data_IF_110888337119
#
_entry.id   IF_110888337119
#
_cell.length_a   1.000
_cell.length_b   1.000
_cell.length_c   1.000
_cell.angle_alpha   90.00
_cell.angle_beta   90.00
_cell.angle_gamma   90.00
#
_symmetry.space_group_name_H-M   'P 1'
#
loop_
_entity.id
_entity.type
_entity.pdbx_description
1 polymer ?
#
# COMPACT_ATOMS: atom_id res chain seq x y z
N UNK A 1 -22.54 -0.78 67.21
CA UNK A 1 -22.70 -1.65 65.37
C UNK A 1 -22.72 -0.60 64.39
N UNK A 2 -21.62 -0.60 63.78
CA UNK A 2 -22.27 0.96 62.69
C UNK A 2 -21.33 -0.17 61.15
N UNK A 3 -22.79 -0.96 60.50
CA UNK A 3 -22.68 -1.32 58.87
C UNK A 3 -22.17 -0.25 58.08
N UNK A 4 -21.16 -0.53 57.26
CA UNK A 4 -20.33 0.53 56.40
C UNK A 4 -21.39 -0.29 55.66
N UNK A 5 -22.10 0.31 54.17
CA UNK A 5 -22.18 0.26 53.06
C UNK A 5 -21.45 0.29 52.19
N UNK A 6 -20.65 -0.72 50.97
CA UNK A 6 -19.58 -0.23 50.52
C UNK A 6 -20.59 -0.54 49.52
N UNK A 7 -20.87 0.69 48.75
CA UNK A 7 -20.75 0.61 47.37
C UNK A 7 -20.33 0.55 46.21
N UNK A 8 -20.25 -0.57 45.83
CA UNK A 8 -19.20 -0.70 44.02
C UNK A 8 -19.76 -0.24 42.81
N UNK A 9 -18.88 0.61 42.63
CA UNK A 9 -19.53 1.26 41.46
C UNK A 9 -19.25 0.62 40.43
N UNK A 10 -19.91 -0.35 39.61
CA UNK A 10 -19.75 -0.63 38.36
C UNK A 10 -19.54 -0.11 36.71
N UNK A 11 -18.31 0.34 36.63
CA UNK A 11 -18.00 0.77 35.69
C UNK A 11 -18.53 -0.35 33.91
N UNK A 12 -19.38 0.27 33.81
CA UNK A 12 -19.87 -0.20 32.48
C UNK A 12 -19.14 0.37 31.47
N UNK A 13 -18.16 -0.31 30.85
CA UNK A 13 -17.95 0.45 29.95
C UNK A 13 -18.54 -0.15 28.09
N UNK A 14 -18.78 1.27 27.89
CA UNK A 14 -19.86 1.41 26.49
C UNK A 14 -19.47 0.87 25.51
N UNK A 15 -20.20 -0.24 24.75
CA UNK A 15 -19.09 -0.45 23.54
C UNK A 15 -18.79 0.61 22.83
N UNK A 16 -17.54 1.01 22.50
CA UNK A 16 -16.71 1.90 21.22
C UNK A 16 -17.87 1.14 20.39
N UNK A 17 -18.37 2.60 19.68
CA UNK A 17 -18.82 2.67 18.53
C UNK A 17 -18.05 2.16 17.29
N UNK A 18 -17.55 1.12 17.03
CA UNK A 18 -16.93 0.44 15.75
C UNK A 18 -17.04 1.95 14.69
N UNK A 19 -16.37 2.51 14.67
CA UNK A 19 -16.61 3.24 13.18
C UNK A 19 -16.56 2.68 12.11
N UNK A 20 -17.47 2.35 11.64
CA UNK A 20 -17.52 1.74 10.15
C UNK A 20 -17.07 2.34 9.46
N UNK A 21 -16.36 2.34 8.40
CA UNK A 21 -15.64 2.91 7.33
C UNK A 21 -17.12 2.93 6.36
N UNK A 22 -17.24 4.87 5.68
CA UNK A 22 -18.58 4.44 4.38
C UNK A 22 -18.07 3.38 3.18
N UNK A 23 -19.37 2.68 2.62
CA UNK A 23 -19.33 1.96 1.68
C UNK A 23 -19.35 2.78 0.38
N UNK A 24 -19.25 4.13 0.49
CA UNK A 24 -19.77 4.92 -0.65
C UNK A 24 -18.44 5.52 -0.95
N UNK A 25 -18.21 5.67 -2.55
CA UNK A 25 -16.47 5.82 -3.15
C UNK A 25 -16.04 7.20 -2.37
N UNK A 26 -14.87 6.97 -2.55
CA UNK A 26 -14.06 8.81 -1.94
C UNK A 26 -13.83 9.03 -3.14
N UNK A 27 -13.63 10.91 -2.85
CA UNK A 27 -13.21 11.53 -4.19
C UNK A 27 -12.28 12.14 -3.47
N UNK A 28 -11.44 13.06 -4.46
CA UNK A 28 -10.56 14.36 -4.28
C UNK A 28 -10.85 15.75 -4.59
N UNK A 29 -10.46 16.44 -3.58
CA UNK A 29 -11.16 18.44 -3.17
C UNK A 29 -9.65 18.75 -2.98
N UNK A 30 -9.62 19.51 -4.14
CA UNK A 30 -8.04 20.24 -4.12
C UNK A 30 -6.68 19.10 -3.45
N UNK A 31 -6.18 19.94 -2.44
CA UNK A 31 -4.90 18.92 -1.97
C UNK A 31 -5.71 17.63 -0.68
N UNK A 32 -7.24 17.50 -0.68
CA UNK A 32 -7.82 16.38 0.27
C UNK A 32 -8.67 15.39 -0.46
N UNK A 33 -7.96 14.12 0.11
CA UNK A 33 -9.07 12.71 -0.21
C UNK A 33 -10.25 13.22 0.98
N UNK A 34 -11.99 13.28 0.62
CA UNK A 34 -12.35 13.66 0.47
C UNK A 34 -13.92 12.42 0.82
N UNK A 35 -14.81 11.72 1.78
CA UNK A 35 -15.89 11.40 1.65
C UNK A 35 -17.23 12.14 0.82
N UNK A 36 -18.17 11.10 0.68
CA UNK A 36 -19.71 11.73 0.26
C UNK A 36 -20.09 12.50 0.80
N UNK A 37 -19.80 13.07 2.15
CA UNK A 37 -20.40 14.25 3.09
C UNK A 37 -18.71 15.31 3.48
N UNK A 38 -18.17 15.03 2.33
CA UNK A 38 -16.63 16.40 2.52
C UNK A 38 -16.09 16.40 3.43
N UNK A 39 -16.15 15.63 4.20
CA UNK A 39 -15.20 15.15 5.31
C UNK A 39 -13.71 15.20 4.76
N UNK A 40 -12.67 15.21 5.12
CA UNK A 40 -11.55 14.94 4.64
C UNK A 40 -11.38 13.57 5.49
N UNK A 41 -10.08 12.55 4.67
CA UNK A 41 -9.88 11.08 4.70
C UNK A 41 -8.42 11.78 4.79
N UNK A 42 -8.01 11.52 5.94
CA UNK A 42 -6.04 10.98 5.97
C UNK A 42 -6.06 9.65 5.65
N UNK A 43 -5.20 9.26 5.00
CA UNK A 43 -4.52 7.66 5.41
C UNK A 43 -3.92 7.67 6.11
N UNK A 44 -3.72 7.03 7.17
CA UNK A 44 -2.29 6.27 7.95
C UNK A 44 -2.62 4.84 8.18
N UNK A 45 -1.37 4.07 7.82
CA UNK A 45 -1.62 2.81 7.69
C UNK A 45 -0.09 1.84 7.89
N UNK A 46 -0.43 1.40 6.97
CA UNK A 46 0.77 -0.18 6.74
C UNK A 46 0.83 -0.79 5.57
N UNK A 47 1.67 -1.27 5.36
CA UNK A 47 1.81 -2.09 3.94
C UNK A 47 1.87 -3.68 4.27
N UNK A 48 1.02 -4.56 3.49
CA UNK A 48 0.81 -5.70 3.95
C UNK A 48 1.25 -6.54 2.31
N UNK A 49 2.68 -6.85 2.54
CA UNK A 49 2.82 -7.68 1.80
C UNK A 49 2.41 -9.30 1.13
N UNK A 50 1.83 -9.57 -0.32
CA UNK A 50 1.50 -10.48 -0.74
C UNK A 50 1.60 -10.31 -2.45
N UNK A 51 2.64 -9.92 -2.64
CA UNK A 51 3.16 -9.68 -4.12
C UNK A 51 4.42 -10.90 -4.65
N UNK A 52 4.55 -11.12 -3.36
CA UNK A 52 5.89 -12.34 -3.43
C UNK A 52 5.60 -13.42 -4.24
N UNK A 53 6.48 -14.26 -3.92
CA UNK A 53 6.77 -15.63 -4.88
C UNK A 53 5.26 -16.50 -4.65
N UNK A 54 4.71 -16.58 -3.44
CA UNK A 54 3.45 -17.04 -2.68
C UNK A 54 2.11 -16.86 -3.53
N UNK A 55 2.12 -15.46 -3.94
CA UNK A 55 1.02 -14.70 -4.35
C UNK A 55 -0.19 -14.74 -3.30
N UNK A 56 -0.14 -14.88 -2.33
CA UNK A 56 -0.67 -14.33 -0.83
C UNK A 56 -0.36 -13.46 0.14
N UNK A 57 -0.96 -13.18 0.87
CA UNK A 57 -0.98 -12.00 2.23
C UNK A 57 0.16 -13.12 2.94
N UNK A 58 1.04 -12.49 3.49
CA UNK A 58 2.02 -13.25 4.47
C UNK A 58 1.52 -12.95 5.79
N UNK A 59 2.07 -13.98 6.59
CA UNK A 59 1.77 -14.28 8.44
C UNK A 59 0.26 -15.01 8.45
N UNK A 60 -0.22 -15.25 7.41
CA UNK A 60 -1.21 -16.18 8.05
C UNK A 60 -0.99 -17.68 7.92
N UNK A 61 0.16 -18.26 7.92
CA UNK A 61 0.64 -19.38 8.44
C UNK A 61 0.74 -19.26 10.06
N UNK A 62 0.53 -18.24 10.43
CA UNK A 62 0.98 -18.10 12.15
C UNK A 62 -0.46 -17.37 12.89
N UNK A 63 -0.87 -16.64 12.17
CA UNK A 63 -1.72 -16.05 13.04
C UNK A 63 -3.31 -15.97 11.89
N UNK A 64 -4.45 -15.42 12.26
CA UNK A 64 -5.88 -15.05 11.39
C UNK A 64 -5.70 -14.28 10.79
N UNK A 65 -6.53 -13.96 9.49
CA UNK A 65 -6.70 -12.96 8.93
C UNK A 65 -7.33 -11.51 10.14
N UNK A 66 -8.55 -12.16 10.87
CA UNK A 66 -9.16 -10.93 12.15
C UNK A 66 -7.81 -10.75 13.20
N UNK A 67 -6.98 -11.51 13.74
CA UNK A 67 -6.01 -11.05 14.71
C UNK A 67 -4.84 -10.45 13.79
N UNK A 68 -4.79 -10.54 12.47
CA UNK A 68 -3.68 -9.47 12.14
C UNK A 68 -4.53 -8.08 11.44
N UNK A 69 -5.60 -8.28 11.39
CA UNK A 69 -6.16 -6.83 11.11
C UNK A 69 -6.82 -6.32 12.23
N UNK A 70 -7.02 -6.98 13.57
CA UNK A 70 -7.16 -6.33 14.54
C UNK A 70 -5.81 -5.68 15.47
N UNK A 71 -4.33 -6.31 14.64
CA UNK A 71 -3.62 -5.53 15.38
C UNK A 71 -3.34 -4.45 14.51
N UNK A 72 -4.05 -4.14 13.36
CA UNK A 72 -3.50 -3.09 12.85
C UNK A 72 -4.71 -1.62 13.55
N UNK A 73 -5.84 -2.19 13.95
CA UNK A 73 -6.97 -1.54 14.11
C UNK A 73 -6.13 -1.23 15.70
N UNK A 74 -5.57 -1.47 16.59
CA UNK A 74 -4.89 -1.61 18.10
C UNK A 74 -3.94 -0.65 17.74
N UNK A 75 -3.40 -0.56 16.65
CA UNK A 75 -2.81 0.72 15.98
C UNK A 75 -3.79 2.33 16.46
N UNK A 76 -4.45 2.23 15.99
CA UNK A 76 -5.34 3.17 14.97
C UNK A 76 -5.34 3.74 13.78
N UNK A 77 -4.66 2.77 13.35
CA UNK A 77 -4.41 2.99 11.90
C UNK A 77 -5.68 2.74 10.64
N UNK A 78 -6.32 3.23 10.24
CA UNK A 78 -7.20 2.95 8.70
C UNK A 78 -6.97 2.92 7.64
N UNK A 79 -6.08 2.29 7.19
CA UNK A 79 -5.38 1.62 5.83
C UNK A 79 -4.50 1.00 5.64
N UNK A 80 -4.80 -0.14 4.91
CA UNK A 80 -4.00 -1.16 3.98
C UNK A 80 -3.43 -0.71 3.19
N UNK A 81 -1.84 -1.11 2.89
CA UNK A 81 -1.38 -1.20 1.15
C UNK A 81 -1.29 -2.48 1.04
N UNK A 82 -2.20 -3.16 0.13
CA UNK A 82 -2.26 -4.55 0.58
C UNK A 82 -1.36 -4.92 -1.57
N UNK A 83 -0.34 -5.49 -1.36
CA UNK A 83 -0.15 -5.59 -2.41
C UNK A 83 -0.20 -6.99 -3.03
N UNK A 84 0.18 -7.04 -4.36
CA UNK A 84 -0.40 -7.99 -5.69
C UNK A 84 0.59 -8.07 -6.68
N UNK A 85 0.41 -9.36 -7.54
CA UNK A 85 1.25 -9.39 -8.73
C UNK A 85 0.47 -9.80 -9.95
N UNK A 86 0.81 -8.84 -10.99
CA UNK A 86 0.17 -9.06 -12.41
C UNK A 86 -0.21 -10.90 -12.88
N UNK A 87 0.82 -11.23 -12.44
CA UNK A 87 1.15 -12.97 -12.78
C UNK A 87 -0.09 -13.56 -12.00
N UNK A 88 -0.49 -13.09 -11.16
CA UNK A 88 -1.68 -14.02 -10.35
C UNK A 88 -3.13 -13.86 -11.20
N UNK A 89 -3.20 -12.88 -12.00
CA UNK A 89 -4.08 -12.52 -13.01
C UNK A 89 -3.86 -13.21 -14.51
N UNK A 90 -2.38 -13.63 -14.88
CA UNK A 90 -2.13 -13.96 -16.24
C UNK A 90 -2.55 -15.25 -16.04
N UNK A 91 -2.09 -16.12 -14.49
CA UNK A 91 -2.28 -17.44 -14.62
C UNK A 91 -3.65 -17.19 -14.46
N UNK A 92 -4.99 -16.72 -14.15
CA UNK A 92 -6.15 -16.97 -14.62
C UNK A 92 -6.68 -16.72 -16.10
N UNK A 93 -5.43 -15.95 -16.74
CA UNK A 93 -6.38 -16.19 -18.21
C UNK A 93 -5.74 -17.34 -18.89
N UNK A 94 -4.35 -17.35 -18.39
CA UNK A 94 -4.03 -18.69 -19.20
C UNK A 94 -4.10 -20.57 -18.83
N UNK A 95 -4.62 -20.83 -17.64
CA UNK A 95 -5.66 -21.79 -16.84
C UNK A 95 -7.08 -21.38 -16.75
N UNK A 96 -7.71 -20.48 -17.42
CA UNK A 96 -8.58 -20.10 -16.73
C UNK A 96 -9.59 -20.36 -15.41
N UNK A 97 -8.86 -20.12 -14.66
CA UNK A 97 -9.28 -20.14 -12.92
C UNK A 97 -7.85 -19.59 -12.18
N UNK A 98 -8.51 -19.14 -11.11
CA UNK A 98 -7.12 -18.88 -10.21
C UNK A 98 -6.97 -19.96 -9.61
N UNK A 99 -5.49 -19.95 -8.99
CA UNK A 99 -4.37 -21.05 -8.59
C UNK A 99 -5.17 -21.43 -7.45
N UNK A 100 -5.25 -22.93 -6.73
CA UNK A 100 -5.96 -23.10 -5.20
C UNK A 100 -4.07 -22.73 -4.67
N UNK A 101 -4.71 -21.94 -3.35
CA UNK A 101 -3.08 -21.68 -2.35
C UNK A 101 -2.52 -22.47 -2.23
N UNK A 102 -2.90 -24.11 -1.84
CA UNK A 102 -2.11 -25.39 -1.41
C UNK A 102 -1.18 -25.32 -2.81
N UNK A 103 -1.49 -24.86 -4.31
CA UNK A 103 -0.77 -25.34 -4.84
C UNK A 103 0.22 -24.04 -5.40
N UNK A 104 -0.54 -23.31 -5.27
CA UNK A 104 0.97 -21.98 -4.50
C UNK A 104 1.78 -22.07 -3.98
N UNK A 105 1.61 -22.66 -2.71
CA UNK A 105 2.49 -22.37 -2.13
C UNK A 105 3.64 -23.74 -2.24
N UNK A 106 3.15 -24.63 -2.72
CA UNK A 106 4.08 -25.59 -3.18
C UNK A 106 4.79 -25.14 -4.06
N UNK A 107 4.22 -24.20 -5.04
CA UNK A 107 5.23 -23.62 -6.02
C UNK A 107 6.31 -23.16 -5.64
N UNK A 108 6.06 -21.99 -4.83
CA UNK A 108 6.71 -21.13 -4.13
C UNK A 108 8.02 -21.83 -2.75
N UNK A 109 7.14 -23.17 -2.27
CA UNK A 109 8.24 -23.86 -1.20
C UNK A 109 8.76 -24.92 -1.73
N UNK A 110 7.88 -25.24 -2.58
CA UNK A 110 7.99 -27.07 -2.58
C UNK A 110 7.25 -28.02 -1.79
N UNK A 111 7.13 -28.92 -1.93
CA UNK A 111 5.66 -30.00 -1.35
C UNK A 111 5.59 -30.44 -0.07
N UNK A 112 6.88 -30.25 0.51
CA UNK A 112 7.24 -30.39 1.91
C UNK A 112 6.76 -29.34 2.53
N UNK A 113 7.59 -28.17 2.30
CA UNK A 113 7.03 -26.83 3.06
C UNK A 113 5.72 -26.30 2.63
N UNK A 114 5.58 -26.57 1.62
CA UNK A 114 4.15 -25.85 0.81
C UNK A 114 3.28 -26.46 1.39
N UNK A 115 2.82 -27.61 1.52
CA UNK A 115 2.25 -28.46 2.39
C UNK A 115 1.45 -28.35 3.89
N UNK A 116 3.28 -27.91 4.50
CA UNK A 116 3.25 -27.50 6.24
C UNK A 116 2.18 -26.17 5.84
N UNK A 117 2.89 -25.06 5.81
CA UNK A 117 2.22 -23.81 5.44
C UNK A 117 1.10 -23.57 5.40
N UNK A 118 0.74 -24.53 4.34
CA UNK A 118 -0.92 -24.76 3.72
C UNK A 118 -1.85 -25.13 5.23
N UNK A 119 -0.85 -26.47 5.47
CA UNK A 119 -1.84 -26.73 6.62
C UNK A 119 -1.80 -25.72 8.11
N UNK A 120 -1.04 -24.84 8.06
CA UNK A 120 -0.73 -24.44 9.28
C UNK A 120 -1.65 -23.03 9.26
N UNK A 121 -1.85 -22.38 7.59
CA UNK A 121 -2.87 -21.61 6.98
C UNK A 121 -4.14 -21.63 7.38
N UNK A 122 -4.66 -22.97 7.25
CA UNK A 122 -6.15 -23.35 7.10
C UNK A 122 -6.28 -23.69 8.72
N UNK A 123 -5.37 -24.14 9.47
CA UNK A 123 -5.13 -24.01 11.26
C UNK A 123 -5.83 -22.84 11.30
N UNK A 124 -5.18 -22.07 11.33
CA UNK A 124 -5.42 -20.35 11.56
C UNK A 124 -6.64 -19.93 10.80
N UNK A 125 -7.18 -20.12 9.94
CA UNK A 125 -8.16 -20.00 9.00
C UNK A 125 -9.22 -20.58 8.61
N UNK A 126 -9.80 -21.16 9.34
CA UNK A 126 -10.79 -22.41 9.11
C UNK A 126 -11.87 -22.12 8.11
N UNK A 127 -12.50 -21.27 7.44
CA UNK A 127 -12.81 -20.79 6.23
C UNK A 127 -12.19 -21.19 5.45
N UNK A 128 -10.88 -21.43 5.26
CA UNK A 128 -10.09 -21.35 3.95
C UNK A 128 -10.13 -23.48 3.59
N UNK A 129 -9.97 -23.89 2.46
CA UNK A 129 -9.61 -25.16 2.36
C UNK A 129 -9.35 -25.65 0.61
N UNK A 130 -9.33 -26.90 0.65
CA UNK A 130 -8.43 -27.24 -0.40
C UNK A 130 -9.03 -26.58 -1.92
N UNK A 131 -9.55 -25.95 -1.88
CA UNK A 131 -10.49 -25.08 -3.38
C UNK A 131 -10.20 -23.76 -3.41
N UNK A 132 -9.53 -23.38 -2.34
CA UNK A 132 -9.71 -21.82 -1.79
C UNK A 132 -8.57 -21.27 -2.66
N UNK A 133 -8.91 -20.09 -3.70
CA UNK A 133 -8.09 -19.28 -4.07
C UNK A 133 -7.45 -18.29 -3.99
N UNK A 134 -5.86 -18.17 -4.84
CA UNK A 134 -4.92 -16.51 -3.92
C UNK A 134 -6.50 -15.77 -3.86
N UNK A 135 -7.29 -14.97 -4.81
CA UNK A 135 -8.50 -13.83 -4.71
C UNK A 135 -8.97 -14.51 -3.64
N UNK A 136 -9.25 -15.15 -2.93
CA UNK A 136 -10.33 -15.58 -2.20
C UNK A 136 -9.84 -15.32 -0.94
N UNK A 137 -8.45 -15.49 -0.77
CA UNK A 137 -7.79 -14.95 0.39
C UNK A 137 -7.60 -13.20 0.33
N UNK A 138 -7.62 -12.79 -0.54
CA UNK A 138 -7.42 -11.04 -0.84
C UNK A 138 -8.91 -11.12 -0.80
N UNK A 139 -10.14 -11.37 -0.75
CA UNK A 139 -11.17 -10.67 -0.62
C UNK A 139 -11.69 -10.64 0.81
N UNK A 140 -10.99 -12.44 1.54
CA UNK A 140 -11.05 -12.52 3.07
C UNK A 140 -10.23 -11.28 3.90
N UNK A 141 -9.14 -10.96 3.32
CA UNK A 141 -8.68 -9.86 3.98
C UNK A 141 -9.60 -8.55 3.58
N UNK A 142 -9.50 -8.12 2.54
CA UNK A 142 -10.83 -6.67 2.22
C UNK A 142 -11.90 -7.00 3.24
N UNK A 143 -12.80 -7.91 3.09
CA UNK A 143 -13.48 -8.04 4.19
C UNK A 143 -13.70 -8.12 5.58
N UNK A 144 -12.70 -8.65 5.89
CA UNK A 144 -12.10 -8.49 7.49
C UNK A 144 -11.92 -7.23 7.66
N UNK A 145 -11.69 -6.03 6.83
CA UNK A 145 -10.66 -4.82 7.07
C UNK A 145 -12.22 -4.06 6.65
N UNK A 146 -12.63 -4.27 6.14
CA UNK A 146 -14.37 -3.42 6.21
C UNK A 146 -15.19 -3.78 7.54
N UNK A 147 -14.96 -4.94 8.06
CA UNK A 147 -15.56 -5.38 9.60
C UNK A 147 -15.08 -4.84 10.75
N UNK A 148 -13.63 -4.09 10.52
CA UNK A 148 -12.93 -2.98 11.24
C UNK A 148 -12.83 -1.95 11.14
N UNK A 149 -12.82 -1.79 9.74
CA UNK A 149 -13.19 -0.28 9.84
C UNK A 149 -12.12 0.53 8.76
N UNK A 150 -11.35 -0.27 8.09
CA UNK A 150 -9.79 -0.24 7.76
C UNK A 150 -10.13 -0.61 6.45
N UNK A 151 -9.51 0.58 5.69
CA UNK A 151 -9.99 1.19 4.13
C UNK A 151 -8.58 -0.38 3.78
N UNK A 152 -8.52 -0.43 2.34
CA UNK A 152 -7.74 -1.22 1.59
C UNK A 152 -7.53 -0.78 0.39
N UNK A 153 -6.22 0.20 0.24
CA UNK A 153 -5.46 0.39 -1.01
C UNK A 153 -5.05 -0.71 -1.45
N UNK A 154 -5.29 -1.44 -2.87
CA UNK A 154 -5.09 -2.18 -3.89
C UNK A 154 -3.85 -1.60 -4.38
N UNK A 155 -2.46 -2.38 -4.41
CA UNK A 155 -0.86 -2.04 -4.50
C UNK A 155 -0.55 -3.21 -5.99
N UNK A 156 -0.39 -2.48 -7.33
CA UNK A 156 0.25 -3.26 -8.16
C UNK A 156 1.97 -3.26 -8.00
N UNK A 157 2.33 -4.19 -6.90
CA UNK A 157 3.64 -4.28 -6.70
C UNK A 157 4.48 -4.71 -7.79
N UNK A 158 4.39 -5.73 -8.92
CA UNK A 158 5.51 -6.51 -9.43
C UNK A 158 4.12 -6.55 -10.50
N UNK A 159 5.08 -7.44 -11.95
CA UNK A 159 4.56 -8.30 -12.91
C UNK A 159 4.42 -9.58 -12.33
N UNK A 160 5.91 -10.16 -12.25
CA UNK A 160 6.25 -11.17 -12.11
C UNK A 160 6.54 -11.03 -10.66
N UNK A 161 5.47 -12.24 -9.84
CA UNK A 161 5.47 -11.84 -8.76
C UNK A 161 7.11 -12.67 -7.79
N UNK A 162 7.76 -11.78 -7.37
CA UNK A 162 9.10 -11.99 -6.70
C UNK A 162 8.78 -10.68 -5.95
N UNK A 163 10.55 -10.56 -5.02
CA UNK A 163 10.73 -9.72 -4.19
C UNK A 163 11.18 -8.38 -4.82
N UNK A 164 10.20 -7.14 -4.92
CA UNK A 164 10.65 -6.21 -5.28
C UNK A 164 12.17 -5.61 -4.48
N UNK A 165 12.99 -4.32 -5.31
CA UNK A 165 12.77 -3.92 -6.42
C UNK A 165 14.21 -4.25 -6.47
N UNK A 166 14.91 -4.55 -7.83
CA UNK A 166 15.83 -4.50 -8.42
C UNK A 166 16.05 -3.75 -9.91
N UNK A 167 16.82 -2.98 -10.21
CA UNK A 167 17.20 -2.62 -11.59
C UNK A 167 17.06 -3.86 -12.88
N UNK A 168 17.32 -4.96 -12.15
CA UNK A 168 17.61 -6.27 -13.21
C UNK A 168 16.41 -7.16 -12.82
N UNK A 169 15.86 -6.97 -12.40
CA UNK A 169 14.56 -8.21 -12.06
C UNK A 169 13.50 -8.29 -12.60
N UNK A 170 13.67 -7.51 -14.20
CA UNK A 170 12.91 -7.60 -15.22
C UNK A 170 10.91 -6.87 -15.07
N UNK A 171 11.25 -6.45 -13.44
CA UNK A 171 10.04 -5.81 -13.34
C UNK A 171 9.71 -3.90 -13.78
N UNK A 172 11.22 -3.85 -13.82
CA UNK A 172 11.52 -2.57 -13.71
C UNK A 172 10.28 -1.26 -14.46
N UNK A 173 10.15 -1.68 -15.81
CA UNK A 173 9.76 -0.37 -16.53
C UNK A 173 8.89 -0.96 -17.79
N UNK A 174 7.72 -0.23 -17.95
CA UNK A 174 7.13 -1.00 -19.60
C UNK A 174 7.76 -1.16 -20.32
N UNK A 175 7.77 -2.46 -20.99
CA UNK A 175 8.10 -3.51 -21.54
C UNK A 175 9.45 -4.22 -21.40
N UNK A 176 9.80 -3.99 -19.82
CA UNK A 176 10.59 -4.87 -19.52
C UNK A 176 10.13 -6.43 -19.66
N UNK A 177 11.30 -7.80 -19.03
CA UNK A 177 11.47 -8.97 -19.45
C UNK A 177 10.20 -9.20 -18.98
N UNK A 178 9.84 -8.99 -17.90
CA UNK A 178 8.17 -9.36 -17.16
C UNK A 178 7.31 -8.50 -17.43
N UNK A 179 7.36 -7.10 -17.52
CA UNK A 179 6.68 -6.10 -17.56
C UNK A 179 6.10 -5.61 -18.98
N UNK A 180 5.05 -6.58 -19.08
CA UNK A 180 3.99 -6.63 -20.26
C UNK A 180 2.88 -5.71 -20.21
N UNK A 181 3.01 -4.42 -20.80
CA UNK A 181 1.73 -3.58 -20.74
C UNK A 181 0.81 -3.94 -21.09
N UNK A 182 0.58 -4.54 -21.93
CA UNK A 182 -1.22 -5.63 -22.33
C UNK A 182 -1.94 -6.09 -21.27
N UNK A 183 -0.42 -7.23 -20.38
CA UNK A 183 -1.12 -7.77 -19.13
C UNK A 183 -1.41 -7.03 -18.52
N UNK A 184 -0.30 -5.82 -17.79
CA UNK A 184 -0.69 -5.54 -17.32
C UNK A 184 -2.02 -4.41 -17.02
N UNK A 185 -2.59 -3.55 -18.26
CA UNK A 185 -3.54 -3.14 -18.51
C UNK A 185 -4.94 -4.46 -18.62
N UNK A 186 -4.83 -5.12 -18.60
CA UNK A 186 -5.61 -7.02 -18.72
C UNK A 186 -5.47 -6.88 -16.64
N UNK A 187 -4.27 -6.74 -16.16
CA UNK A 187 -4.51 -7.18 -15.08
C UNK A 187 -5.43 -5.98 -14.05
N UNK A 188 -5.37 -4.62 -14.63
CA UNK A 188 -6.15 -3.87 -13.58
C UNK A 188 -7.63 -3.87 -14.17
N UNK A 189 -7.90 -4.06 -15.36
CA UNK A 189 -9.27 -4.12 -15.85
C UNK A 189 -9.74 -5.66 -14.63
N UNK A 190 -9.36 -6.42 -14.76
CA UNK A 190 -9.84 -7.68 -14.14
C UNK A 190 -9.76 -7.11 -12.73
N UNK A 191 -9.14 -6.86 -11.57
CA UNK A 191 -8.93 -6.27 -10.31
C UNK A 191 -10.03 -5.04 -10.24
N UNK A 192 -9.99 -4.36 -11.23
CA UNK A 192 -10.80 -3.00 -10.74
C UNK A 192 -12.54 -3.72 -11.09
N UNK A 193 -12.60 -4.61 -12.54
CA UNK A 193 -13.78 -5.45 -11.77
C UNK A 193 -14.18 -6.12 -10.80
N UNK A 194 -13.07 -7.06 -10.55
CA UNK A 194 -13.16 -7.54 -9.45
C UNK A 194 -13.91 -7.28 -8.24
N UNK A 195 -13.03 -6.04 -7.97
CA UNK A 195 -13.33 -5.30 -6.12
C UNK A 195 -14.37 -4.54 -6.00
N UNK A 196 -15.22 -4.22 -7.20
CA UNK A 196 -16.55 -3.76 -7.43
C UNK A 196 -17.55 -4.14 -6.15
N UNK A 197 -17.10 -5.43 -5.46
CA UNK A 197 -18.18 -6.05 -4.61
C UNK A 197 -17.66 -5.75 -2.66
N UNK A 198 -16.20 -5.51 -3.34
CA UNK A 198 -15.28 -5.19 -2.52
C UNK A 198 -15.44 -4.07 -1.23
N UNK A 199 -16.17 -3.22 -0.28
CA UNK A 199 -16.37 -2.25 -0.09
C UNK A 199 -15.19 -1.27 0.74
N UNK A 200 -14.65 -2.51 1.12
CA UNK A 200 -12.95 -1.76 2.14
C UNK A 200 -12.47 -1.17 1.03
N UNK A 201 -12.24 -1.36 -0.47
CA UNK A 201 -11.42 -1.10 -1.77
C UNK A 201 -11.41 0.28 -2.08
N UNK A 202 -11.13 0.86 -1.77
CA UNK A 202 -11.51 2.48 -1.74
C UNK A 202 -10.15 3.05 -3.08
N UNK A 203 -8.95 2.46 -3.31
CA UNK A 203 -7.95 3.05 -3.96
C UNK A 203 -7.05 2.29 -4.74
N UNK A 204 -6.66 2.42 -5.74
CA UNK A 204 -5.83 1.58 -6.31
C UNK A 204 -4.29 2.62 -6.23
N UNK A 205 -2.68 1.74 -6.18
CA UNK A 205 -1.49 1.83 -6.93
C UNK A 205 -1.57 1.71 -7.73
N UNK A 206 -1.37 2.27 -8.92
CA UNK A 206 -1.46 1.40 -10.23
C UNK A 206 -0.11 0.92 -10.84
N UNK A 207 1.17 1.51 -10.23
CA UNK A 207 2.09 0.22 -10.52
C UNK A 207 3.13 1.06 -9.29
N UNK A 208 4.08 -0.28 -8.57
CA UNK A 208 5.14 0.60 -7.72
C UNK A 208 6.39 0.30 -8.07
N UNK A 209 6.91 1.44 -8.06
CA UNK A 209 8.18 1.55 -7.75
C UNK A 209 9.11 1.59 -9.34
N UNK A 210 8.48 2.37 -10.59
CA UNK A 210 9.05 2.44 -11.72
C UNK A 210 10.20 3.48 -11.48
N UNK A 211 11.32 2.08 -12.16
CA UNK A 211 12.75 2.57 -12.21
C UNK A 211 13.11 2.34 -13.71
N UNK A 212 14.48 2.61 -13.60
CA UNK A 212 15.48 2.08 -14.92
C UNK A 212 15.79 0.76 -15.05
N UNK A 213 15.94 0.08 -16.22
CA UNK A 213 16.00 -1.20 -16.28
C UNK A 213 17.64 -1.31 -16.42
N UNK A 214 18.41 -1.78 -15.67
CA UNK A 214 19.90 -1.39 -15.73
C UNK A 214 20.35 -3.04 -17.05
N UNK A 215 19.71 -3.50 -16.68
CA UNK A 215 19.99 -4.68 -17.82
C UNK A 215 19.42 -4.72 -19.20
N UNK A 216 18.48 -3.74 -19.56
CA UNK A 216 18.06 -3.56 -20.93
C UNK A 216 18.34 -2.07 -21.15
N UNK A 217 19.65 -1.65 -21.48
CA UNK A 217 19.95 -0.02 -21.20
C UNK A 217 19.30 0.29 -22.83
N UNK A 218 18.77 -0.73 -23.90
CA UNK A 218 18.09 0.13 -24.50
C UNK A 218 16.66 0.43 -24.73
N UNK A 219 16.39 -0.20 -23.79
CA UNK A 219 14.79 0.00 -23.27
C UNK A 219 15.27 1.14 -22.29
N UNK A 220 15.87 1.39 -21.59
CA UNK A 220 16.29 2.65 -20.70
C UNK A 220 16.52 4.04 -21.96
N UNK A 221 17.53 3.56 -22.59
CA UNK A 221 17.77 4.85 -23.27
C UNK A 221 16.77 5.46 -24.02
N UNK A 222 15.76 4.68 -24.76
CA UNK A 222 15.07 4.81 -25.33
C UNK A 222 13.53 5.59 -24.68
N UNK A 223 13.50 4.85 -23.69
CA UNK A 223 12.22 5.01 -22.96
C UNK A 223 11.98 4.87 -21.99
N UNK A 224 12.76 5.13 -20.81
CA UNK A 224 12.56 5.86 -19.34
C UNK A 224 12.71 7.06 -19.06
N UNK A 225 11.58 7.51 -19.30
CA UNK A 225 11.29 9.53 -19.55
C UNK A 225 9.58 9.56 -19.17
N UNK A 226 9.41 10.59 -18.95
CA UNK A 226 7.85 11.27 -18.53
C UNK A 226 6.84 11.14 -19.46
N UNK A 227 7.40 11.47 -20.92
CA UNK A 227 6.83 10.86 -21.52
C UNK A 227 6.14 9.41 -21.93
N UNK A 228 7.07 8.65 -21.56
CA UNK A 228 6.33 7.27 -21.95
C UNK A 228 5.69 7.36 -20.43
N UNK A 229 6.23 7.56 -19.66
CA UNK A 229 5.08 7.08 -17.84
C UNK A 229 3.99 7.87 -18.15
N UNK A 230 3.77 9.00 -18.63
CA UNK A 230 2.48 10.24 -18.77
C UNK A 230 1.76 8.90 -20.01
N UNK A 231 1.85 8.79 -21.32
CA UNK A 231 1.33 7.94 -21.87
C UNK A 231 0.82 6.55 -21.72
N UNK A 232 1.06 5.60 -20.66
CA UNK A 232 1.18 4.47 -20.06
C UNK A 232 -0.05 4.88 -18.80
N UNK A 233 0.61 5.69 -17.78
CA UNK A 233 -0.30 5.62 -16.39
C UNK A 233 -1.46 6.03 -17.13
N UNK A 234 -1.81 6.97 -17.86
CA UNK A 234 -3.25 8.22 -17.89
C UNK A 234 -3.91 7.11 -18.93
N UNK A 235 -3.11 5.98 -19.72
CA UNK A 235 -4.42 5.09 -20.17
C UNK A 235 -4.42 4.04 -19.45
N UNK A 236 -3.62 3.64 -18.44
CA UNK A 236 -4.28 2.69 -17.29
C UNK A 236 -5.49 3.11 -16.98
N UNK A 237 -4.82 4.60 -16.47
CA UNK A 237 -5.99 5.22 -15.28
C UNK A 237 -7.13 5.55 -15.89
N UNK A 238 -7.74 5.65 -17.61
CA UNK A 238 -8.51 5.79 -17.76
C UNK A 238 -9.32 4.44 -18.56
N UNK A 239 -8.82 3.30 -18.33
CA UNK A 239 -9.10 2.01 -18.40
C UNK A 239 -9.75 1.24 -17.14
N UNK A 240 -9.11 1.90 -15.88
CA UNK A 240 -9.53 1.07 -14.41
C UNK A 240 -10.79 2.38 -14.44
N UNK A 241 -10.91 3.33 -14.77
CA UNK A 241 -11.65 4.51 -14.43
C UNK A 241 -12.98 3.94 -15.18
N UNK A 242 -13.00 3.89 -16.22
CA UNK A 242 -13.59 2.87 -17.70
C UNK A 242 -14.62 1.59 -16.72
N UNK A 243 -14.26 0.83 -16.24
CA UNK A 243 -14.64 -0.22 -15.59
C UNK A 243 -15.07 0.17 -13.79
N UNK A 244 -14.43 0.89 -13.48
CA UNK A 244 -14.68 0.88 -11.74
C UNK A 244 -14.49 2.18 -11.20
N UNK A 245 -15.50 3.44 -11.94
CA UNK A 245 -15.07 4.99 -11.57
C UNK A 245 -14.91 5.43 -9.74
N UNK A 246 -15.40 4.28 -8.77
CA UNK A 246 -15.51 4.66 -7.48
C UNK A 246 -14.16 4.71 -6.87
N UNK A 247 -12.87 4.00 -7.37
CA UNK A 247 -11.51 3.86 -7.06
C UNK A 247 -10.49 5.13 -7.24
N UNK A 248 -10.33 5.55 -5.82
CA UNK A 248 -9.33 6.60 -6.10
C UNK A 248 -7.54 6.13 -7.17
N UNK A 249 -7.48 7.00 -8.06
CA UNK A 249 -6.00 6.15 -8.77
C UNK A 249 -4.76 7.07 -8.50
N UNK A 250 -4.27 6.43 -7.77
CA UNK A 250 -2.79 6.87 -7.18
C UNK A 250 -1.18 6.87 -8.33
N UNK A 251 -1.15 7.80 -8.88
CA UNK A 251 -0.17 8.06 -9.48
C UNK A 251 1.32 7.96 -9.12
N UNK A 252 1.96 6.91 -9.21
CA UNK A 252 3.25 6.78 -8.87
C UNK A 252 4.43 7.38 -9.70
N UNK A 253 5.41 7.65 -9.35
CA UNK A 253 6.71 8.55 -10.18
C UNK A 253 7.67 7.58 -10.47
N UNK A 254 8.61 8.42 -10.59
CA UNK A 254 10.18 8.10 -11.41
C UNK A 254 11.10 7.68 -10.39
N UNK A 255 12.04 6.83 -10.50
CA UNK A 255 12.83 6.53 -9.73
C UNK A 255 13.19 5.96 -8.41
N UNK A 256 11.75 4.72 -8.34
CA UNK A 256 11.64 4.23 -7.02
C UNK A 256 10.13 5.06 -6.37
N UNK A 257 9.39 5.46 -7.14
CA UNK A 257 8.16 6.45 -6.61
C UNK A 257 9.02 7.88 -5.80
N UNK A 258 10.25 8.37 -6.02
CA UNK A 258 10.82 9.02 -5.07
C UNK A 258 10.40 10.54 -5.70
N UNK A 259 10.25 10.82 -6.84
CA UNK A 259 9.90 12.11 -7.39
C UNK A 259 8.66 11.82 -8.69
N UNK A 260 7.91 12.80 -8.54
CA UNK A 260 6.90 13.37 -9.61
C UNK A 260 6.55 15.12 -9.81
N UNK A 261 8.17 15.06 -9.45
CA UNK A 261 8.31 16.49 -9.46
C UNK A 261 8.06 17.42 -10.62
N UNK A 262 7.76 17.11 -11.82
CA UNK A 262 6.97 18.23 -12.78
C UNK A 262 5.49 17.98 -13.22
N UNK A 263 4.48 17.17 -12.06
CA UNK A 263 3.71 16.64 -11.89
C UNK A 263 2.92 18.06 -11.36
N UNK A 264 3.47 18.50 -10.61
CA UNK A 264 2.11 20.36 -9.60
C UNK A 264 2.80 20.91 -10.45
N UNK A 265 3.56 20.82 -10.87
CA UNK A 265 3.61 22.46 -11.68
C UNK A 265 3.68 22.59 -12.89
N UNK A 266 2.55 21.24 -13.60
CA UNK A 266 2.33 20.97 -14.81
C UNK A 266 3.72 21.08 -15.74
N UNK A 267 4.86 21.01 -15.76
CA UNK A 267 6.48 21.11 -16.36
C UNK A 267 6.36 20.14 -17.77
N UNK A 268 6.90 20.37 -18.60
CA UNK A 268 7.13 19.98 -19.87
C UNK A 268 7.15 18.27 -19.36
N UNK A 269 6.83 17.53 -19.88
CA UNK A 269 7.25 16.04 -20.10
C UNK A 269 7.28 15.35 -21.17
N UNK A 270 8.12 16.19 -22.31
CA UNK A 270 8.40 15.72 -23.52
C UNK A 270 7.32 16.11 -24.19
N UNK A 271 8.08 16.67 -25.40
CA UNK A 271 7.44 17.24 -26.80
C UNK A 271 5.77 18.15 -26.59
N UNK A 272 5.99 19.03 -25.33
CA UNK A 272 4.96 19.90 -24.96
C UNK A 272 4.15 19.34 -24.68
N UNK A 273 4.13 17.94 -24.20
CA UNK A 273 3.21 16.80 -23.54
C UNK A 273 3.11 17.25 -21.67
N UNK A 274 1.83 17.74 -21.25
CA UNK A 274 1.87 18.52 -19.56
C UNK A 274 0.43 17.28 -19.26
N UNK A 275 0.83 17.08 -17.54
CA UNK A 275 0.13 16.22 -16.75
C UNK A 275 -0.69 17.84 -16.25
N UNK A 276 -2.16 17.50 -16.48
CA UNK A 276 -2.93 18.62 -16.05
C UNK A 276 -4.40 17.86 -15.34
N UNK A 277 -4.66 17.62 -14.57
CA UNK A 277 -5.74 16.60 -13.78
C UNK A 277 -7.28 17.61 -14.88
N UNK A 278 -7.49 18.73 -14.49
CA UNK A 278 -8.80 18.82 -15.49
C UNK A 278 -8.80 19.07 -17.21
N UNK A 279 -7.57 18.08 -17.60
CA UNK A 279 -7.82 17.18 -19.20
C UNK A 279 -8.92 16.13 -18.72
N UNK A 280 -8.97 15.10 -17.77
CA UNK A 280 -9.05 13.98 -17.20
C UNK A 280 -10.74 14.25 -16.51
N UNK A 281 -11.27 12.88 -17.12
CA UNK A 281 -12.74 12.77 -16.71
C UNK A 281 -12.67 12.24 -15.39
N UNK A 282 -11.58 11.98 -15.09
CA UNK A 282 -11.79 11.31 -13.10
C UNK A 282 -10.64 12.20 -12.54
N UNK A 283 -10.61 13.70 -13.29
CA UNK A 283 -10.00 14.56 -12.33
C UNK A 283 -10.36 14.52 -10.81
N UNK A 284 -11.37 13.90 -10.21
CA UNK A 284 -11.53 13.99 -8.96
C UNK A 284 -11.72 12.48 -7.97
N UNK A 285 -10.36 11.71 -8.82
CA UNK A 285 -9.75 10.31 -8.62
C UNK A 285 -8.30 10.56 -8.80
N UNK A 286 -7.94 11.56 -8.94
CA UNK A 286 -6.51 11.47 -8.60
C UNK A 286 -5.75 11.89 -7.59
N UNK A 287 -4.82 10.80 -6.94
CA UNK A 287 -3.93 11.09 -6.04
C UNK A 287 -2.25 10.93 -6.14
N UNK A 288 -1.30 11.56 -5.56
CA UNK A 288 -0.34 11.31 -5.83
C UNK A 288 0.78 10.29 -5.16
N UNK A 289 1.75 9.67 -5.57
CA UNK A 289 2.08 8.66 -4.37
C UNK A 289 3.56 9.02 -4.21
N UNK A 290 4.15 8.76 -3.55
CA UNK A 290 5.86 8.88 -3.22
C UNK A 290 6.08 8.38 -2.34
N UNK A 291 7.36 7.13 -2.27
CA UNK A 291 7.98 6.55 -1.39
C UNK A 291 9.44 7.16 -0.86
N UNK A 292 9.70 7.29 -0.07
CA UNK A 292 10.84 8.16 0.83
C UNK A 292 11.82 6.96 1.64
N UNK A 293 13.24 6.38 1.53
CA UNK A 293 13.78 5.59 1.93
C UNK A 293 15.35 6.76 2.19
N UNK A 294 15.02 8.13 2.17
CA UNK A 294 16.64 8.25 2.89
C UNK A 294 16.79 8.78 4.13
N UNK A 295 17.76 7.23 4.50
CA UNK A 295 18.01 7.26 6.11
C UNK A 295 19.15 8.20 6.48
N UNK A 296 20.02 8.24 5.27
CA UNK A 296 21.07 9.38 5.84
C UNK A 296 20.76 10.54 5.32
N UNK A 297 19.46 11.18 5.79
CA UNK A 297 19.55 12.47 6.39
C UNK A 297 19.76 13.00 7.68
N UNK A 298 20.04 14.15 7.64
CA UNK A 298 21.03 14.97 8.72
C UNK A 298 20.15 16.07 9.64
N UNK A 299 19.06 16.42 8.70
CA UNK A 299 18.43 17.52 9.34
C UNK A 299 16.90 16.68 8.68
N UNK A 300 15.96 17.75 9.83
CA UNK A 300 14.40 17.72 8.93
C UNK A 300 14.37 18.87 7.52
N UNK A 301 14.58 19.46 8.01
CA UNK A 301 14.13 20.89 7.02
C UNK A 301 15.20 19.96 5.76
N UNK A 302 16.48 19.49 5.67
CA UNK A 302 16.75 19.22 4.51
C UNK A 302 15.82 18.15 3.62
N UNK A 303 15.49 17.03 4.40
CA UNK A 303 14.29 16.13 4.16
C UNK A 303 13.29 16.27 3.69
N UNK A 304 12.11 18.09 4.40
CA UNK A 304 11.25 18.22 3.88
C UNK A 304 11.41 19.15 2.71
N UNK A 305 12.38 19.84 2.36
CA UNK A 305 12.86 20.72 1.25
C UNK A 305 12.83 19.49 0.36
N UNK A 306 13.52 18.52 0.11
CA UNK A 306 13.67 17.79 -0.84
C UNK A 306 12.28 16.68 -1.23
N UNK A 307 11.46 16.42 0.18
CA UNK A 307 10.08 15.90 -0.24
C UNK A 307 9.21 16.47 -0.60
N UNK A 308 8.97 18.01 -0.46
CA UNK A 308 8.31 19.26 -1.15
C UNK A 308 8.38 19.33 -2.64
N UNK A 309 9.87 19.10 -3.20
CA UNK A 309 10.95 19.19 -4.30
C UNK A 309 10.62 18.12 -5.14
N UNK A 310 10.25 16.92 -4.68
CA UNK A 310 9.99 15.50 -4.95
C UNK A 310 8.34 15.47 -5.79
N UNK A 311 7.36 16.40 -5.25
CA UNK A 311 5.83 16.57 -5.50
C UNK A 311 5.16 16.31 -4.69
N UNK A 312 5.62 16.53 -3.01
CA UNK A 312 4.80 17.28 -1.98
C UNK A 312 4.09 18.70 -2.20
N UNK A 313 4.91 19.30 -2.93
CA UNK A 313 4.46 20.79 -3.23
C UNK A 313 2.94 20.79 -3.83
N UNK A 314 2.55 19.57 -4.90
CA UNK A 314 1.07 19.26 -4.73
C UNK A 314 0.07 19.71 -3.98
N UNK A 315 0.59 19.63 -2.54
CA UNK A 315 0.27 20.11 -1.49
C UNK A 315 -0.44 21.68 -1.39
N UNK A 316 0.51 22.37 -1.88
CA UNK A 316 0.50 23.83 -1.71
C UNK A 316 -0.46 24.84 -2.28
N UNK A 317 -1.43 25.53 -1.26
CA UNK A 317 -2.90 25.82 -2.31
C UNK A 317 -2.37 27.44 -2.45
N UNK A 318 -1.61 27.89 -1.78
CA UNK A 318 -0.98 29.38 -1.69
C UNK A 318 0.05 29.65 -2.77
N UNK A 319 0.57 28.74 -3.41
CA UNK A 319 1.65 28.88 -4.52
C UNK A 319 1.00 28.98 -5.65
N UNK A 320 1.13 30.01 -6.76
CA UNK A 320 0.56 30.37 -8.03
C UNK A 320 1.37 29.39 -9.04
N UNK A 321 2.59 29.13 -9.05
CA UNK A 321 3.32 27.96 -9.34
C UNK A 321 2.91 26.49 -9.73
N UNK A 322 1.86 26.23 -8.32
CA UNK A 322 0.90 25.11 -8.57
C UNK A 322 -0.33 24.88 -9.35
N UNK A 323 -0.10 24.10 -10.42
CA UNK A 323 -1.08 24.08 -11.19
C UNK A 323 -1.86 22.70 -10.84
N UNK A 324 -1.45 21.89 -10.54
CA UNK A 324 -2.10 20.77 -10.37
C UNK A 324 -2.48 20.60 -8.66
N UNK A 325 -2.97 21.17 -8.05
CA UNK A 325 -2.90 20.89 -6.68
C UNK A 325 -3.71 19.64 -6.35
N UNK A 326 -3.16 18.58 -5.46
CA UNK A 326 -3.73 17.13 -5.64
C UNK A 326 -3.17 16.44 -4.26
N UNK A 327 -4.01 15.76 -3.78
CA UNK A 327 -3.34 14.86 -2.42
C UNK A 327 -2.17 14.27 -2.50
N UNK A 328 -1.54 13.99 -1.83
CA UNK A 328 -0.07 13.42 -2.09
C UNK A 328 -0.05 12.43 -0.09
N UNK A 329 0.03 11.46 -1.18
CA UNK A 329 0.03 9.92 0.23
C UNK A 329 1.68 9.72 0.23
N UNK A 330 2.57 9.47 1.19
CA UNK A 330 3.49 8.77 0.94
C UNK A 330 3.51 7.10 1.10
N UNK A 331 3.61 6.51 0.41
CA UNK A 331 2.65 5.00 0.69
C UNK A 331 3.98 3.98 0.48
N UNK A 332 4.88 4.58 0.74
CA UNK A 332 6.26 3.44 1.35
C UNK A 332 7.03 4.60 2.34
N UNK A 333 7.71 4.17 3.00
CA UNK A 333 8.70 4.62 4.01
C UNK A 333 8.79 3.45 5.38
N UNK A 334 10.16 3.77 5.74
CA UNK A 334 10.30 2.44 6.85
C UNK A 334 11.75 2.66 7.07
N UNK A 335 12.01 1.68 8.53
CA UNK A 335 13.03 1.71 8.99
C UNK A 335 13.12 0.34 10.20
N UNK A 336 14.34 0.24 10.36
CA UNK A 336 14.31 -0.74 11.33
C UNK A 336 13.30 -0.68 12.41
N UNK A 337 12.89 -1.77 12.84
CA UNK A 337 11.78 -1.67 14.21
C UNK A 337 12.47 -2.62 15.30
N UNK A 338 13.53 -1.44 15.83
CA UNK A 338 13.85 -1.63 17.03
C UNK A 338 13.75 -0.59 18.31
N UNK A 339 14.48 -0.26 19.36
CA UNK A 339 14.23 0.51 20.39
C UNK A 339 15.02 1.69 19.80
N UNK A 340 15.13 2.11 19.19
CA UNK A 340 16.47 3.43 19.06
C UNK A 340 15.83 3.74 17.75
N UNK A 341 15.56 3.55 16.08
CA UNK A 341 15.71 3.88 15.22
C UNK A 341 14.48 4.74 14.44
N UNK A 342 13.87 4.93 15.39
CA UNK A 342 12.71 5.60 15.23
C UNK A 342 12.61 6.94 15.73
N UNK A 343 13.93 7.11 16.72
CA UNK A 343 14.08 8.41 16.92
C UNK A 343 15.05 8.84 16.30
N UNK A 344 15.63 8.04 15.16
CA UNK A 344 16.66 8.87 14.49
C UNK A 344 16.03 9.99 13.31
N UNK A 345 17.02 10.94 12.87
CA UNK A 345 16.50 12.25 12.11
C UNK A 345 15.12 11.60 11.02
N UNK A 346 16.17 10.94 10.44
CA UNK A 346 14.87 10.43 9.02
C UNK A 346 13.46 9.90 9.60
N UNK A 347 13.51 9.03 10.56
CA UNK A 347 12.54 8.55 11.61
C UNK A 347 11.27 9.29 11.96
N UNK A 348 12.18 10.18 12.83
CA UNK A 348 11.26 11.64 14.06
C UNK A 348 10.70 12.28 12.76
N UNK A 349 11.13 12.64 11.78
CA UNK A 349 11.37 14.01 11.15
C UNK A 349 9.51 13.54 10.28
N UNK A 350 9.87 12.21 9.79
CA UNK A 350 8.33 11.65 9.06
C UNK A 350 7.31 11.44 9.71
N UNK A 351 8.08 11.19 11.21
CA UNK A 351 6.42 11.20 12.36
C UNK A 351 5.79 12.49 12.18
N UNK A 352 6.85 13.91 12.45
CA UNK A 352 6.34 14.74 13.09
C UNK A 352 5.75 15.62 11.67
N UNK A 353 6.55 15.98 10.46
CA UNK A 353 6.43 16.64 9.16
C UNK A 353 5.27 16.19 8.32
N UNK A 354 4.68 14.82 8.02
CA UNK A 354 3.47 14.25 7.34
C UNK A 354 2.85 14.64 8.22
N UNK A 355 2.14 14.55 9.16
CA UNK A 355 1.16 14.98 10.28
C UNK A 355 0.42 16.31 9.78
N UNK A 356 1.93 17.25 10.10
CA UNK A 356 1.99 18.87 9.53
C UNK A 356 1.55 19.63 8.88
N UNK A 357 1.81 18.52 7.41
CA UNK A 357 1.45 18.59 6.14
C UNK A 357 0.00 18.15 5.47
N UNK A 358 -0.66 17.69 6.46
CA UNK A 358 -1.71 16.63 6.19
C UNK A 358 -1.63 15.47 5.25
N UNK A 359 -0.38 15.51 5.00
CA UNK A 359 -0.33 14.25 4.04
C UNK A 359 -0.54 12.63 4.52
N UNK A 360 -0.86 11.70 3.27
CA UNK A 360 -1.35 10.29 3.83
C UNK A 360 -0.16 10.23 3.88
N UNK A 361 -0.21 7.95 4.71
CA UNK A 361 1.54 7.76 4.86
C UNK A 361 0.97 6.29 5.30
N UNK A 362 1.98 5.48 4.76
CA UNK A 362 1.70 4.30 4.95
C UNK A 362 3.28 3.47 4.97
N UNK A 363 2.98 3.25 6.64
CA UNK A 363 5.08 2.56 6.82
C UNK A 363 5.11 1.00 5.99
N UNK A 364 6.04 0.92 5.44
CA UNK A 364 6.86 -0.42 5.37
C UNK A 364 7.53 -0.97 6.62
N UNK A 365 6.97 -2.18 7.50
CA UNK A 365 6.19 -3.15 6.83
C UNK A 365 5.10 -3.80 7.81
N UNK A 366 4.44 -4.28 8.03
CA UNK A 366 3.36 -5.14 8.34
C UNK A 366 4.24 -6.44 8.98
N UNK A 367 4.47 -6.83 7.95
CA UNK A 367 5.38 -8.28 8.12
C UNK A 367 6.35 -8.72 9.37
N UNK A 368 6.18 -9.89 10.03
CA UNK A 368 7.31 -10.09 10.77
C UNK A 368 7.97 -11.18 10.27
N UNK A 369 7.42 -11.76 9.18
CA UNK A 369 8.01 -12.66 8.36
C UNK A 369 7.40 -12.81 7.11
N UNK A 370 8.02 -13.24 6.14
CA UNK A 370 7.88 -13.88 4.56
C UNK A 370 7.86 -15.11 4.26
N UNK A 371 6.97 -15.60 4.04
CA UNK A 371 7.10 -17.13 3.20
C UNK A 371 8.07 -17.43 2.69
N UNK A 372 8.77 -16.57 1.49
CA UNK A 372 9.88 -16.69 1.35
C UNK A 372 10.52 -15.47 0.62
N UNK A 373 11.84 -15.18 1.13
CA UNK A 373 12.38 -13.51 0.61
C UNK A 373 13.76 -13.96 0.23
N UNK A 374 13.35 -13.65 -1.68
CA UNK A 374 15.09 -14.06 -2.31
C UNK A 374 15.74 -15.42 -1.83
N UNK A 375 14.81 -16.37 -2.09
CA UNK A 375 14.78 -18.04 -1.36
C UNK A 375 15.20 -18.46 -0.30
N UNK A 376 14.93 -17.22 0.47
CA UNK A 376 15.28 -17.64 2.16
C UNK A 376 14.03 -18.38 2.83
N UNK A 377 13.58 -19.23 2.97
CA UNK A 377 11.90 -19.26 4.02
C UNK A 377 11.77 -18.63 5.13
N UNK A 378 10.64 -18.34 5.48
CA UNK A 378 10.40 -18.30 6.90
C UNK A 378 11.32 -16.96 7.19
N UNK A 379 11.82 -15.85 6.19
CA UNK A 379 12.73 -14.80 6.13
C UNK A 379 12.31 -14.25 7.50
N UNK A 380 13.12 -13.70 8.18
CA UNK A 380 12.55 -12.47 9.75
C UNK A 380 12.55 -11.11 8.91
N UNK A 381 11.69 -10.49 9.08
CA UNK A 381 12.06 -8.64 8.59
C UNK A 381 11.96 -7.85 9.56
N UNK A 382 12.90 -7.68 9.83
CA UNK A 382 13.14 -6.75 10.87
C UNK A 382 13.02 -5.20 10.81
N UNK A 383 12.19 -4.73 10.01
CA UNK A 383 11.27 -3.72 9.39
C UNK A 383 9.70 -3.93 9.95
N UNK A 384 9.55 -5.09 10.41
CA UNK A 384 8.56 -5.43 10.10
C UNK A 384 7.42 -4.83 11.45
N UNK A 385 6.10 -4.07 11.69
CA UNK A 385 5.96 -3.83 13.23
C UNK A 385 5.36 -4.75 14.00
N UNK A 386 4.82 -6.42 13.43
CA UNK A 386 5.02 -7.40 14.10
C UNK A 386 6.01 -8.21 14.34
N UNK A 387 6.37 -9.50 15.06
CA UNK A 387 7.45 -9.72 15.67
C UNK A 387 7.64 -11.26 14.23
N UNK A 388 8.15 -11.72 14.34
CA UNK A 388 8.58 -13.03 13.56
C UNK A 388 7.20 -13.73 13.17
N UNK A 389 7.08 -13.87 14.11
CA UNK A 389 5.56 -15.18 14.59
C UNK A 389 4.15 -14.51 14.66
N UNK A 390 4.03 -13.07 14.23
CA UNK A 390 3.07 -12.38 13.86
C UNK A 390 2.09 -12.23 15.16
N UNK A 391 2.63 -12.33 16.32
CA UNK A 391 2.08 -12.61 18.00
C UNK A 391 1.73 -11.56 18.49
N UNK A 392 2.73 -10.32 18.40
CA UNK A 392 3.44 -9.63 19.08
C UNK A 392 4.13 -8.59 18.22
N UNK A 393 4.33 -6.86 18.95
CA UNK A 393 5.32 -5.81 18.25
C UNK A 393 6.71 -6.58 18.15
N UNK A 394 7.35 -5.80 17.32
CA UNK A 394 8.66 -6.23 17.08
C UNK A 394 9.12 -5.81 18.24
N UNK A 395 9.04 -4.48 18.38
CA UNK A 395 10.00 -3.45 19.40
C UNK A 395 8.47 -2.38 19.74
N UNK A 396 7.86 -3.05 20.50
CA UNK A 396 6.88 -2.06 22.14
C UNK A 396 7.33 -0.55 21.91
N UNK A 397 8.55 -0.49 22.14
CA UNK A 397 9.05 1.35 22.07
C UNK A 397 8.84 1.74 20.86
N UNK A 398 9.04 1.13 19.80
CA UNK A 398 8.96 2.09 18.73
C UNK A 398 7.29 2.56 18.24
N UNK A 399 6.77 0.80 18.81
CA UNK A 399 5.14 1.46 18.61
C UNK A 399 4.59 2.50 18.98
N UNK A 400 4.93 2.03 20.63
CA UNK A 400 4.36 3.37 21.65
C UNK A 400 4.49 4.66 21.46
N UNK A 401 6.01 4.79 21.17
CA UNK A 401 6.96 6.43 21.43
C UNK A 401 6.43 6.66 19.65
N UNK A 402 6.77 6.08 18.42
CA UNK A 402 7.32 6.19 17.33
C UNK A 402 5.61 6.25 16.39
N UNK A 403 4.68 5.12 16.18
CA UNK A 403 3.75 4.92 15.58
C UNK A 403 2.57 5.30 16.00
N UNK A 404 2.25 5.23 17.29
CA UNK A 404 0.84 5.40 17.76
C UNK A 404 0.83 6.99 18.02
N UNK A 405 2.17 7.70 18.74
CA UNK A 405 1.89 9.28 18.01
C UNK A 405 1.68 9.79 16.73
N UNK A 406 2.17 8.78 15.38
CA UNK A 406 2.27 9.76 14.44
C UNK A 406 0.82 9.22 13.86
N UNK A 407 0.32 8.39 13.87
CA UNK A 407 -1.50 8.10 13.72
C UNK A 407 -1.64 8.83 14.55
N UNK A 408 -2.13 9.23 16.06
CA UNK A 408 -2.53 10.09 16.39
C UNK A 408 -2.78 11.77 15.91
N UNK A 409 -1.33 12.23 15.69
CA UNK A 409 -1.30 12.79 15.03
C UNK A 409 -1.90 13.61 13.51
N UNK A 410 -2.14 12.03 12.91
CA UNK A 410 -2.54 12.17 11.28
C UNK A 410 -3.66 12.00 11.53
N UNK A 411 -4.55 11.71 12.44
CA UNK A 411 -5.99 11.29 12.43
C UNK A 411 -7.48 11.75 13.68
N UNK A 412 -6.51 12.40 14.75
CA UNK A 412 -7.01 13.05 15.87
C UNK A 412 -7.04 14.66 15.70
#
# INVERSE_FOLDING_TARGET
MHLGNSLTLLCLAAPGLVASISSSPLSTSGRWIVDTDGNNVTYAGVNWPGAEVAMLPEGLQYQSIEYIVGKIKDLGMNVIRLTFAIEMIDDIYETGADVPIKTSLINALGETNGTKIYDDIVSNNPQFGENTTRLEVYDAVAEECYNQGIYVHLDNHVSKASWCCSTTDGNAWFGDTYFNVSNWHRGWKYMAEHVKTLPAVKSIGMRNELRSPDDNTTLADDTYNWETWYSNMVENANQVHSVNSDLLLFFSGLNYDVTLSPIPTASDLGDGTVFKKSDFDFEDKIVLELHNYDSSATSCSSLSSSLLSDGFDALETDDSSIVNVLPVVMTEFGYEQDDSTYTEVYASCLREWLPSVHAGWMIWVLSGSYYVRQGIQDYDETWGLLDHTWSGWRSTEAIDNGIIPMVNASLG
#
